data_IF_994271612084
#
_entry.id   IF_994271612084
#
_cell.length_a   1.000
_cell.length_b   1.000
_cell.length_c   1.000
_cell.angle_alpha   90.00
_cell.angle_beta   90.00
_cell.angle_gamma   90.00
#
_symmetry.space_group_name_H-M   'P 1'
#
loop_
_entity.id
_entity.type
_entity.pdbx_description
1 polymer ?
#
# COMPACT_ATOMS: atom_id res chain seq x y z
N UNK A 1 -5.24 18.31 2.66
CA UNK A 1 -5.55 17.32 2.55
C UNK A 1 -4.93 16.61 3.56
N UNK A 2 -5.82 16.49 5.20
CA UNK A 2 -5.16 16.06 6.51
C UNK A 2 -4.25 16.50 6.77
N UNK A 3 -4.25 18.23 7.78
CA UNK A 3 -3.50 18.49 8.62
C UNK A 3 -4.06 17.91 10.02
N UNK A 4 -4.19 16.79 10.00
CA UNK A 4 -4.43 16.18 11.28
C UNK A 4 -3.14 15.66 11.90
N UNK A 5 -3.48 16.18 12.82
CA UNK A 5 -1.86 15.59 14.01
C UNK A 5 -1.33 13.80 13.82
N UNK A 6 -0.82 13.40 14.04
CA UNK A 6 -0.20 11.98 14.78
C UNK A 6 -1.70 10.84 14.57
N UNK A 7 -2.14 11.40 15.47
CA UNK A 7 -3.73 10.66 15.48
C UNK A 7 -4.50 10.15 14.43
N UNK A 8 -4.39 11.26 13.37
CA UNK A 8 -5.13 10.97 12.16
C UNK A 8 -4.79 10.00 11.39
N UNK A 9 -3.00 9.43 11.43
CA UNK A 9 -2.53 8.61 10.56
C UNK A 9 -3.02 7.26 10.82
N UNK A 10 -3.50 7.29 12.48
CA UNK A 10 -3.58 6.10 13.57
C UNK A 10 -4.83 5.68 12.81
N UNK A 11 -5.79 6.48 13.08
CA UNK A 11 -7.49 6.41 12.78
C UNK A 11 -7.46 5.96 11.46
N UNK A 12 -6.35 6.44 10.14
CA UNK A 12 -6.49 6.46 8.88
C UNK A 12 -5.80 4.83 8.35
N UNK A 13 -4.82 4.26 8.95
CA UNK A 13 -4.37 2.97 9.41
C UNK A 13 -5.20 1.81 9.90
N UNK A 14 -6.41 2.26 10.99
CA UNK A 14 -7.45 1.37 11.69
C UNK A 14 -8.27 1.20 10.72
N UNK A 15 -9.19 2.02 9.86
CA UNK A 15 -9.77 2.51 8.97
C UNK A 15 -9.52 1.46 7.70
N UNK A 16 -8.13 1.52 6.79
CA UNK A 16 -7.88 0.69 6.15
C UNK A 16 -7.92 -0.63 6.40
N UNK A 17 -7.24 -1.33 7.82
CA UNK A 17 -7.39 -2.71 7.99
C UNK A 17 -8.64 -3.07 8.50
N UNK A 18 -9.80 -2.13 8.50
CA UNK A 18 -11.31 -2.39 9.03
C UNK A 18 -11.99 -2.58 7.94
N UNK A 19 -11.95 -2.10 6.82
CA UNK A 19 -11.67 -2.71 5.05
C UNK A 19 -10.94 -3.49 4.45
N UNK A 20 -10.17 -3.59 4.57
CA UNK A 20 -9.28 -4.64 3.94
C UNK A 20 -9.59 -6.37 5.16
N UNK A 21 -10.12 -5.94 6.14
CA UNK A 21 -10.84 -7.40 6.64
C UNK A 21 -11.76 -7.72 5.88
N UNK A 22 -12.89 -7.15 5.40
CA UNK A 22 -13.80 -7.50 4.89
C UNK A 22 -13.30 -7.47 3.17
N UNK A 23 -12.69 -7.78 2.83
CA UNK A 23 -11.97 -7.48 1.16
C UNK A 23 -12.09 -9.53 0.88
N UNK A 24 -11.73 -9.82 2.07
CA UNK A 24 -11.50 -11.28 1.52
C UNK A 24 -12.98 -11.67 1.55
N UNK A 25 -13.76 -11.44 1.77
CA UNK A 25 -15.47 -12.10 1.68
C UNK A 25 -15.36 -11.47 0.21
N UNK A 26 -15.66 -10.50 -0.07
CA UNK A 26 -15.55 -9.98 -1.26
C UNK A 26 -14.94 -10.33 -2.38
N UNK A 27 -13.75 -10.97 -2.43
CA UNK A 27 -13.46 -11.34 -3.19
C UNK A 27 -13.89 -12.99 -3.34
N UNK A 28 -13.99 -13.94 -2.16
CA UNK A 28 -15.14 -14.89 -2.63
C UNK A 28 -15.89 -14.86 -3.33
N UNK A 29 -16.86 -13.83 -2.90
CA UNK A 29 -18.12 -13.56 -3.48
C UNK A 29 -17.59 -13.30 -4.88
N UNK A 30 -17.07 -12.65 -5.67
CA UNK A 30 -16.52 -12.42 -6.97
C UNK A 30 -16.14 -13.80 -7.74
N UNK A 31 -15.22 -14.19 -6.99
CA UNK A 31 -14.74 -16.06 -7.68
C UNK A 31 -15.97 -16.44 -7.55
N UNK A 32 -16.65 -16.58 -6.59
CA UNK A 32 -18.01 -17.78 -6.91
C UNK A 32 -19.14 -17.12 -8.01
N UNK A 33 -19.17 -15.96 -8.48
CA UNK A 33 -19.64 -15.37 -9.53
C UNK A 33 -18.52 -15.83 -10.92
N UNK A 34 -17.91 -16.24 -10.50
CA UNK A 34 -17.01 -16.82 -12.04
C UNK A 34 -15.80 -15.75 -12.29
N UNK A 35 -15.54 -14.72 -11.44
CA UNK A 35 -14.32 -14.24 -12.00
C UNK A 35 -12.88 -14.54 -11.78
N UNK A 36 -12.23 -13.99 -12.49
CA UNK A 36 -10.61 -14.95 -12.17
C UNK A 36 -9.71 -13.98 -11.31
N UNK A 37 -8.89 -14.53 -10.58
CA UNK A 37 -7.99 -13.51 -9.26
C UNK A 37 -7.36 -12.91 -10.35
N UNK A 38 -7.12 -12.82 -11.67
CA UNK A 38 -6.33 -11.82 -12.08
C UNK A 38 -7.53 -10.74 -12.69
N UNK A 39 -8.07 -10.80 -12.93
CA UNK A 39 -9.79 -9.71 -13.56
C UNK A 39 -10.11 -8.74 -12.51
N UNK A 40 -10.40 -9.92 -11.04
CA UNK A 40 -10.96 -9.18 -10.03
C UNK A 40 -9.95 -7.66 -9.27
N UNK A 41 -8.42 -8.36 -10.08
CA UNK A 41 -7.25 -7.35 -9.67
C UNK A 41 -7.36 -6.30 -10.88
N UNK A 42 -7.19 -6.80 -11.98
CA UNK A 42 -7.29 -5.74 -12.66
C UNK A 42 -8.46 -5.07 -13.23
N UNK A 43 -9.65 -5.10 -12.69
CA UNK A 43 -10.89 -4.21 -12.16
C UNK A 43 -10.55 -3.43 -11.42
N UNK A 44 -10.01 -3.85 -10.32
CA UNK A 44 -10.20 -3.19 -9.20
C UNK A 44 -8.96 -1.87 -8.79
N UNK A 45 -7.77 -2.22 -9.63
CA UNK A 45 -6.99 -1.33 -9.88
C UNK A 45 -7.23 -0.62 -11.14
N UNK A 46 -7.39 -0.74 -12.15
CA UNK A 46 -8.47 0.07 -12.72
C UNK A 46 -9.12 1.18 -12.39
N UNK A 47 -10.17 0.80 -11.59
CA UNK A 47 -11.36 1.46 -10.94
C UNK A 47 -10.11 2.58 -10.34
N UNK A 48 -9.57 2.18 -9.34
CA UNK A 48 -8.78 2.86 -8.26
C UNK A 48 -7.27 4.01 -9.09
N UNK A 49 -7.03 3.46 -10.24
CA UNK A 49 -6.34 4.30 -10.97
C UNK A 49 -7.08 5.24 -11.81
N UNK A 50 -8.10 5.31 -12.16
CA UNK A 50 -8.75 6.29 -12.92
C UNK A 50 -9.67 7.21 -11.83
N UNK A 51 -9.87 6.96 -10.73
CA UNK A 51 -10.45 7.75 -9.45
C UNK A 51 -9.35 8.55 -8.81
N UNK A 52 -8.26 7.87 -8.94
CA UNK A 52 -7.30 9.19 -8.78
C UNK A 52 -6.50 9.75 -9.73
N UNK A 53 -6.81 9.56 -10.87
CA UNK A 53 -6.04 10.26 -12.33
C UNK A 53 -6.58 11.89 -11.76
N UNK A 54 -8.04 12.31 -11.97
CA UNK A 54 -8.48 13.86 -11.69
C UNK A 54 -7.24 14.72 -10.30
N UNK A 55 -7.24 14.09 -9.43
CA UNK A 55 -6.53 15.05 -8.17
C UNK A 55 -5.16 14.98 -8.35
N UNK A 56 -4.43 13.82 -9.08
CA UNK A 56 -3.19 14.25 -9.60
C UNK A 56 -2.52 14.61 -10.83
N UNK A 57 -3.44 15.09 -11.96
CA UNK A 57 -3.48 16.09 -12.89
C UNK A 57 -3.76 17.43 -12.62
N UNK A 58 -4.78 17.89 -11.74
CA UNK A 58 -5.44 19.12 -11.38
C UNK A 58 -3.65 19.67 -10.11
N UNK A 59 -3.49 19.06 -9.67
CA UNK A 59 -1.99 19.44 -8.97
C UNK A 59 -1.12 19.63 -9.69
N UNK A 60 -0.74 19.14 -11.05
CA UNK A 60 0.39 19.47 -12.18
C UNK A 60 0.14 20.59 -13.06
N UNK A 61 -1.50 20.81 -13.25
CA UNK A 61 -1.58 22.25 -13.74
C UNK A 61 -1.70 23.48 -12.39
N UNK A 62 -1.77 23.55 -10.90
CA UNK A 62 -1.67 24.64 -10.42
C UNK A 62 -0.20 24.41 -9.98
N UNK A 63 0.45 23.60 -9.50
CA UNK A 63 2.06 23.65 -9.14
C UNK A 63 2.86 24.05 -10.97
N UNK A 64 2.17 24.01 -12.29
CA UNK A 64 2.80 24.60 -13.29
C UNK A 64 2.39 25.94 -13.27
N UNK A 65 1.23 26.45 -12.82
CA UNK A 65 1.18 27.70 -12.89
C UNK A 65 1.82 28.63 -11.78
N UNK A 66 2.21 28.33 -11.19
CA UNK A 66 2.85 28.61 -9.54
C UNK A 66 4.25 28.70 -9.69
N UNK A 67 5.34 27.80 -10.83
CA UNK A 67 6.07 27.82 -10.83
C UNK A 67 6.81 29.08 -12.12
N UNK A 68 5.35 29.01 -12.66
CA UNK A 68 5.36 29.68 -14.20
C UNK A 68 5.48 31.71 -13.48
N UNK A 69 4.15 31.77 -12.71
CA UNK A 69 4.48 33.01 -12.18
C UNK A 69 5.26 33.48 -11.14
N UNK A 70 6.17 32.20 -10.30
CA UNK A 70 7.40 32.60 -10.09
C UNK A 70 8.92 33.21 -10.48
N UNK A 71 8.62 32.20 -11.91
CA UNK A 71 9.84 32.54 -13.15
C UNK A 71 9.37 33.93 -13.45
N UNK A 72 8.48 34.23 -14.06
CA UNK A 72 7.55 35.39 -14.35
C UNK A 72 8.26 37.05 -13.67
N UNK A 73 7.74 36.34 -12.38
CA UNK A 73 7.74 37.59 -11.42
C UNK A 73 9.43 37.91 -11.23
N UNK A 74 10.41 36.92 -11.02
CA UNK A 74 11.80 36.45 -10.90
C UNK A 74 12.87 37.49 -12.08
N UNK A 75 11.59 37.18 -13.05
CA UNK A 75 12.35 37.27 -14.70
C UNK A 75 12.13 39.31 -14.79
N UNK A 76 10.65 39.40 -14.34
CA UNK A 76 10.05 41.26 -14.12
C UNK A 76 11.19 41.65 -13.17
N UNK A 77 11.75 41.22 -11.90
CA UNK A 77 12.52 41.76 -11.06
C UNK A 77 14.46 41.65 -11.80
N UNK A 78 14.69 41.24 -12.83
CA UNK A 78 15.95 40.60 -13.24
C UNK A 78 15.92 41.31 -14.37
N UNK A 79 14.38 42.52 -15.06
CA UNK A 79 14.65 43.28 -15.93
C UNK A 79 14.60 44.73 -15.91
N UNK A 80 14.44 44.79 -14.41
CA UNK A 80 14.01 45.81 -13.85
C UNK A 80 15.62 46.56 -12.86
N UNK A 81 16.14 45.43 -12.19
CA UNK A 81 17.48 45.12 -11.99
C UNK A 81 18.44 45.67 -13.35
N UNK A 82 18.47 45.30 -14.18
CA UNK A 82 18.66 45.35 -15.47
C UNK A 82 18.83 46.58 -16.10
N UNK A 83 17.52 47.52 -15.88
CA UNK A 83 17.40 48.54 -16.24
C UNK A 83 18.09 49.61 -15.19
N UNK A 84 18.22 49.38 -14.55
CA UNK A 84 19.17 50.04 -13.11
C UNK A 84 20.59 50.26 -13.65
N UNK A 85 21.15 48.91 -13.87
CA UNK A 85 22.85 48.71 -13.89
C UNK A 85 22.90 48.61 -16.01
N UNK A 86 22.39 49.54 -16.71
CA UNK A 86 22.64 49.52 -17.87
C UNK A 86 23.49 51.22 -18.12
N UNK A 87 24.31 51.27 -17.33
CA UNK A 87 25.32 52.21 -16.91
C UNK A 87 26.49 51.99 -16.65
N UNK A 88 27.09 51.09 -16.56
CA UNK A 88 28.08 50.09 -16.24
C UNK A 88 28.65 49.24 -17.09
N UNK A 89 30.05 49.67 -17.66
CA UNK A 89 30.71 48.70 -19.18
C UNK A 89 31.18 47.77 -18.14
N UNK A 90 31.13 46.38 -18.38
CA UNK A 90 31.61 45.43 -18.28
C UNK A 90 31.96 44.12 -18.98
N UNK A 91 33.08 44.02 -19.86
CA UNK A 91 33.66 42.91 -20.56
C UNK A 91 33.72 41.74 -19.93
N UNK A 92 33.16 40.29 -19.92
CA UNK A 92 33.27 39.40 -19.31
C UNK A 92 32.99 38.00 -20.06
N UNK A 93 33.35 37.25 -20.46
CA UNK A 93 33.30 35.83 -21.51
C UNK A 93 32.46 35.17 -21.14
N UNK A 94 32.09 34.31 -21.77
CA UNK A 94 30.99 33.46 -22.38
C UNK A 94 31.20 32.05 -22.17
N UNK A 95 32.12 31.29 -21.23
CA UNK A 95 32.52 29.63 -21.72
C UNK A 95 33.07 29.23 -19.90
N UNK A 96 31.91 28.58 -19.87
CA UNK A 96 31.89 27.74 -18.62
C UNK A 96 30.71 26.92 -17.97
N UNK A 97 29.50 27.12 -18.75
CA UNK A 97 27.70 26.27 -18.67
C UNK A 97 27.82 25.28 -19.53
N UNK A 98 28.66 24.69 -20.02
CA UNK A 98 28.86 23.40 -21.02
C UNK A 98 28.46 22.14 -19.91
N UNK A 99 29.78 21.44 -19.02
CA UNK A 99 30.37 20.31 -18.73
C UNK A 99 29.64 20.45 -17.52
N UNK A 100 29.06 21.25 -16.24
CA UNK A 100 28.03 21.52 -15.09
C UNK A 100 26.87 21.16 -15.56
N UNK A 101 26.73 21.86 -16.52
CA UNK A 101 24.97 21.48 -16.78
C UNK A 101 24.87 20.52 -17.34
N UNK A 102 25.82 19.60 -18.13
CA UNK A 102 25.29 18.16 -18.49
C UNK A 102 25.51 17.45 -17.45
N UNK A 103 26.43 17.43 -16.47
CA UNK A 103 26.66 16.59 -15.44
C UNK A 103 25.29 16.56 -14.41
N UNK A 104 25.15 17.62 -14.47
CA UNK A 104 23.89 18.04 -13.47
C UNK A 104 22.41 17.25 -14.43
N UNK A 105 22.17 17.36 -15.45
CA UNK A 105 21.20 16.37 -16.08
C UNK A 105 21.18 15.28 -15.97
N UNK A 106 22.37 14.68 -16.04
CA UNK A 106 22.79 13.15 -15.91
C UNK A 106 22.57 12.65 -14.99
N UNK A 107 22.56 13.86 -13.48
CA UNK A 107 22.50 13.26 -12.28
C UNK A 107 20.79 13.23 -12.35
N UNK A 108 20.16 13.87 -12.61
CA UNK A 108 18.87 14.37 -12.59
C UNK A 108 17.93 13.27 -13.04
N UNK A 109 18.30 13.06 -14.34
CA UNK A 109 18.10 11.90 -15.11
C UNK A 109 18.00 10.16 -14.59
N UNK A 110 19.39 10.02 -13.61
CA UNK A 110 19.87 9.20 -13.18
C UNK A 110 18.89 9.09 -11.80
N UNK A 111 18.53 10.18 -10.80
CA UNK A 111 17.91 10.12 -9.96
C UNK A 111 16.27 9.71 -10.18
N UNK A 112 15.82 10.64 -11.46
CA UNK A 112 14.45 10.13 -11.84
C UNK A 112 14.16 8.57 -12.37
N UNK A 113 15.07 7.84 -12.85
CA UNK A 113 15.36 6.29 -12.81
C UNK A 113 15.63 5.68 -12.41
N UNK A 114 15.47 6.01 -11.16
CA UNK A 114 15.90 4.93 -9.89
C UNK A 114 14.64 5.13 -8.77
N UNK A 115 13.89 6.19 -9.15
CA UNK A 115 12.70 6.71 -8.83
C UNK A 115 11.55 5.89 -9.23
N UNK A 116 11.88 5.98 -10.83
CA UNK A 116 10.59 5.31 -11.40
C UNK A 116 10.70 3.56 -11.62
N UNK A 117 12.12 3.30 -10.95
CA UNK A 117 12.42 1.67 -10.99
C UNK A 117 11.70 1.46 -9.57
N UNK A 118 11.76 1.98 -8.46
CA UNK A 118 11.04 2.28 -7.21
C UNK A 118 9.74 2.04 -7.30
N UNK A 119 9.03 2.63 -8.35
CA UNK A 119 7.59 2.90 -8.65
C UNK A 119 7.31 1.51 -9.04
N UNK A 120 7.99 1.33 -9.85
CA UNK A 120 7.57 -0.14 -10.71
C UNK A 120 7.89 -0.98 -9.70
N UNK A 121 8.97 -1.02 -9.01
CA UNK A 121 9.02 -2.53 -8.04
C UNK A 121 7.67 -1.84 -7.22
N UNK A 122 7.42 -1.15 -6.86
CA UNK A 122 6.30 -0.90 -5.77
C UNK A 122 4.55 -1.18 -6.08
N UNK A 123 4.59 -1.12 -7.49
CA UNK A 123 3.66 -1.78 -8.22
C UNK A 123 3.44 -3.38 -8.58
N UNK A 124 4.53 -3.63 -8.58
CA UNK A 124 4.56 -5.12 -8.95
C UNK A 124 4.50 -5.77 -7.43
N UNK A 125 5.48 -5.53 -6.69
CA UNK A 125 5.16 -6.17 -5.32
C UNK A 125 3.97 -5.84 -4.38
N UNK A 126 3.79 -4.69 -4.25
CA UNK A 126 2.41 -4.43 -3.82
C UNK A 126 1.16 -4.42 -4.36
N UNK A 127 1.35 -4.27 -5.75
CA UNK A 127 -0.10 -4.47 -6.61
C UNK A 127 0.15 -6.15 -7.33
N UNK A 128 0.78 -6.24 -8.50
CA UNK A 128 0.09 -7.46 -9.29
C UNK A 128 0.41 -9.08 -8.57
N UNK A 129 1.58 -9.11 -8.21
CA UNK A 129 2.25 -10.69 -8.19
C UNK A 129 1.48 -10.63 -5.82
N UNK A 130 1.14 -9.83 -5.63
CA UNK A 130 0.72 -9.58 -4.12
C UNK A 130 -0.74 -10.33 -4.12
N UNK A 131 -1.51 -9.43 -5.09
CA UNK A 131 -2.74 -9.63 -5.08
C UNK A 131 -3.00 -11.03 -6.09
N UNK A 132 -2.32 -11.11 -6.85
CA UNK A 132 -2.14 -12.72 -7.92
C UNK A 132 -2.01 -13.34 -6.70
N UNK A 133 -1.09 -13.89 -6.14
CA UNK A 133 -0.88 -15.08 -5.12
C UNK A 133 -1.51 -15.15 -3.92
N UNK A 134 -2.30 -13.81 -3.66
CA UNK A 134 -3.23 -14.18 -2.76
C UNK A 134 -4.64 -14.33 -2.61
N UNK A 135 -4.76 -13.83 -3.96
CA UNK A 135 -6.09 -14.10 -5.02
C UNK A 135 -6.48 -15.95 -5.30
N UNK A 136 -5.14 -16.16 -5.81
CA UNK A 136 -5.04 -17.66 -5.90
C UNK A 136 -4.97 -18.69 -5.13
N UNK A 137 -4.11 -17.88 -4.01
CA UNK A 137 -4.33 -18.78 -2.73
C UNK A 137 -5.85 -18.68 -2.21
N UNK A 138 -6.61 -18.26 -2.20
CA UNK A 138 -8.09 -18.17 -2.12
C UNK A 138 -8.76 -19.24 -2.73
N UNK A 139 -8.02 -19.73 -3.89
CA UNK A 139 -8.90 -20.61 -4.55
C UNK A 139 -8.32 -22.42 -3.85
N UNK A 140 -7.36 -22.64 -3.57
CA UNK A 140 -6.53 -23.54 -3.11
C UNK A 140 -6.56 -23.82 -1.67
N UNK A 141 -6.93 -22.34 -0.93
CA UNK A 141 -7.15 -22.62 0.59
C UNK A 141 -7.96 -21.99 1.65
N UNK A 142 -8.44 -22.35 2.39
CA UNK A 142 -9.49 -21.50 3.15
C UNK A 142 -9.29 -20.14 3.39
N UNK A 143 -9.95 -19.33 3.42
CA UNK A 143 -9.66 -17.42 3.74
C UNK A 143 -8.92 -17.26 5.41
N UNK A 144 -9.09 -18.60 5.80
CA UNK A 144 -8.94 -18.10 7.37
C UNK A 144 -7.54 -18.90 7.49
N UNK A 145 -6.65 -19.58 6.37
CA UNK A 145 -5.23 -20.01 6.60
C UNK A 145 -4.76 -18.61 5.67
N UNK A 146 -5.38 -18.68 4.68
CA UNK A 146 -4.41 -17.33 4.00
C UNK A 146 -4.73 -16.13 4.84
N UNK A 147 -5.46 -15.57 5.36
CA UNK A 147 -5.28 -14.30 6.19
C UNK A 147 -4.77 -14.66 7.17
N UNK A 148 -4.53 -15.53 8.12
CA UNK A 148 -3.25 -16.35 9.08
C UNK A 148 -1.58 -16.30 8.42
N UNK A 149 -1.68 -16.46 7.25
CA UNK A 149 -0.70 -16.54 6.70
C UNK A 149 0.17 -14.89 6.38
N UNK A 150 -1.01 -14.47 5.75
CA UNK A 150 -0.48 -12.78 4.93
C UNK A 150 -0.50 -12.39 6.17
N UNK A 151 -1.17 -12.18 7.62
CA UNK A 151 -1.18 -11.54 9.12
C UNK A 151 0.45 -12.30 9.67
N UNK A 152 1.14 -12.62 8.83
CA UNK A 152 2.87 -12.55 9.36
C UNK A 152 3.73 -11.65 8.47
N UNK A 153 2.94 -10.87 7.54
CA UNK A 153 3.39 -9.86 6.78
C UNK A 153 4.27 -8.78 7.82
N UNK A 154 4.04 -8.17 8.79
CA UNK A 154 4.33 -7.03 9.68
C UNK A 154 5.64 -7.63 10.42
N UNK A 155 5.66 -9.33 10.72
CA UNK A 155 6.69 -9.60 11.25
C UNK A 155 8.14 -9.98 9.87
N UNK A 156 7.58 -10.21 8.89
CA UNK A 156 8.55 -9.95 7.95
C UNK A 156 9.34 -8.84 7.95
N UNK A 157 7.78 -7.93 7.54
CA UNK A 157 8.45 -6.24 7.40
C UNK A 157 9.40 -5.89 8.41
N UNK A 158 8.72 -5.98 9.99
CA UNK A 158 10.28 -5.64 10.63
C UNK A 158 11.42 -6.43 10.98
N UNK A 159 11.13 -7.31 10.57
CA UNK A 159 13.09 -8.51 10.41
C UNK A 159 13.81 -7.39 9.10
N UNK A 160 13.09 -7.77 8.00
CA UNK A 160 13.76 -6.93 6.72
C UNK A 160 14.25 -5.79 7.29
N UNK A 161 13.08 -4.43 8.02
CA UNK A 161 13.74 -3.07 7.79
C UNK A 161 14.62 -3.06 8.75
N UNK A 162 14.30 -3.70 10.10
CA UNK A 162 15.45 -4.10 11.15
C UNK A 162 17.21 -4.50 10.53
N UNK A 163 17.03 -4.96 9.44
CA UNK A 163 18.44 -5.51 8.76
C UNK A 163 18.93 -4.87 8.22
N UNK A 164 18.52 -3.73 7.38
CA UNK A 164 18.67 -2.77 6.64
C UNK A 164 18.21 -1.38 7.13
N UNK A 165 18.14 -0.99 8.07
CA UNK A 165 17.82 0.13 8.62
C UNK A 165 18.27 0.03 10.46
N UNK A 166 19.15 0.91 10.50
CA UNK A 166 19.37 0.73 12.09
C UNK A 166 18.56 1.58 13.10
N UNK A 167 17.69 2.58 12.53
CA UNK A 167 16.91 3.19 12.91
C UNK A 167 15.32 2.96 13.09
N UNK A 168 15.08 1.21 12.50
CA UNK A 168 14.10 0.36 12.38
C UNK A 168 14.53 -0.28 13.02
N UNK A 169 15.20 -0.91 13.77
CA UNK A 169 15.58 -2.10 14.82
C UNK A 169 14.80 -2.22 15.85
N UNK A 170 14.10 -3.19 16.33
CA UNK A 170 13.00 -3.58 16.68
C UNK A 170 13.63 -3.34 18.49
N UNK A 171 12.95 -3.26 19.61
CA UNK A 171 13.24 -3.23 20.99
C UNK A 171 12.90 -4.98 21.32
N UNK A 172 13.37 -5.17 22.58
CA UNK A 172 12.94 -6.59 22.91
C UNK A 172 11.24 -6.33 23.04
N UNK A 173 10.61 -5.37 23.70
CA UNK A 173 9.49 -5.13 23.58
C UNK A 173 8.56 -5.34 23.05
N UNK A 174 8.89 -4.14 21.91
CA UNK A 174 8.29 -4.57 20.20
C UNK A 174 8.36 -5.87 19.79
N UNK A 175 9.18 -7.04 19.72
CA UNK A 175 9.38 -8.12 19.32
C UNK A 175 8.70 -8.91 20.26
N UNK A 176 8.41 -8.95 21.66
CA UNK A 176 7.54 -9.28 22.70
C UNK A 176 5.86 -9.24 21.97
N UNK A 177 5.69 -7.71 21.43
CA UNK A 177 4.59 -7.17 21.38
C UNK A 177 4.18 -7.74 20.37
N UNK A 178 4.83 -7.88 19.03
CA UNK A 178 4.78 -8.44 18.05
C UNK A 178 4.39 -10.08 18.05
N UNK A 179 5.32 -11.02 18.68
CA UNK A 179 5.00 -11.84 18.92
C UNK A 179 3.81 -12.32 19.64
N UNK A 180 3.33 -11.82 20.70
CA UNK A 180 2.05 -11.99 21.25
C UNK A 180 1.14 -11.96 20.28
N UNK A 181 0.86 -10.57 19.60
CA UNK A 181 -0.24 -10.58 18.90
C UNK A 181 -0.28 -11.38 17.47
N UNK A 182 1.02 -11.60 16.96
CA UNK A 182 0.69 -13.01 16.45
C UNK A 182 0.07 -14.38 17.14
N UNK A 183 0.82 -14.78 18.20
CA UNK A 183 0.11 -15.97 18.94
C UNK A 183 -1.66 -15.40 18.95
N UNK A 184 -1.99 -14.60 19.20
CA UNK A 184 -3.50 -13.82 19.35
C UNK A 184 -4.53 -13.75 18.10
N UNK A 185 -3.54 -13.87 16.57
CA UNK A 185 -4.14 -13.80 15.43
C UNK A 185 -3.99 -15.80 15.29
N UNK A 186 -3.48 -16.32 15.75
CA UNK A 186 -3.23 -17.66 15.75
C UNK A 186 -4.79 -18.15 16.03
N UNK A 187 -4.99 -17.57 17.21
CA UNK A 187 -6.16 -18.34 18.16
C UNK A 187 -7.24 -18.15 17.66
N UNK A 188 -7.25 -16.62 16.70
CA UNK A 188 -8.78 -16.08 16.34
C UNK A 188 -9.20 -16.81 15.38
N UNK A 189 -8.17 -17.00 14.76
CA UNK A 189 -7.89 -17.72 13.37
C UNK A 189 -8.48 -19.13 13.10
N UNK A 190 -8.07 -20.10 14.06
CA UNK A 190 -8.37 -21.37 14.30
C UNK A 190 -9.53 -21.27 15.36
N UNK A 191 -10.46 -20.39 16.02
CA UNK A 191 -11.72 -20.07 16.77
C UNK A 191 -12.01 -21.33 17.36
N UNK A 192 -10.71 -21.96 18.12
CA UNK A 192 -11.04 -23.17 18.68
C UNK A 192 -11.51 -24.19 17.81
N UNK A 193 -11.26 -24.46 16.51
CA UNK A 193 -11.34 -25.58 15.57
C UNK A 193 -9.79 -25.81 15.18
N UNK A 194 -8.83 -26.50 16.28
CA UNK A 194 -7.55 -26.79 15.97
C UNK A 194 -7.29 -27.61 14.62
N UNK A 195 -8.36 -27.39 13.51
CA UNK A 195 -8.05 -28.35 12.42
C UNK A 195 -7.30 -27.05 11.30
N UNK A 196 -6.27 -27.23 11.06
CA UNK A 196 -5.19 -27.04 10.13
C UNK A 196 -5.72 -27.66 8.54
N UNK A 197 -6.61 -27.25 7.66
CA UNK A 197 -6.70 -27.61 6.57
C UNK A 197 -5.29 -27.16 5.68
N UNK A 198 -4.34 -27.89 5.45
CA UNK A 198 -2.78 -27.57 4.99
C UNK A 198 -3.41 -27.68 3.40
N UNK A 199 -3.15 -26.45 2.81
CA UNK A 199 -3.11 -26.97 1.08
C UNK A 199 -1.25 -26.26 0.86
N UNK A 200 -0.09 -26.67 0.56
CA UNK A 200 1.17 -26.80 0.78
C UNK A 200 1.46 -25.50 -0.54
N UNK A 201 0.18 -25.82 -1.39
CA UNK A 201 -0.11 -24.92 -2.84
C UNK A 201 -0.32 -23.31 -2.33
N UNK A 202 -1.87 -23.67 -1.53
CA UNK A 202 -2.15 -22.31 -0.92
C UNK A 202 -1.62 -21.33 -0.11
N UNK A 203 -0.73 -22.43 0.84
CA UNK A 203 -0.49 -21.28 2.31
C UNK A 203 1.17 -21.23 1.48
N UNK A 204 2.11 -21.64 0.39
CA UNK A 204 3.49 -21.39 0.13
C UNK A 204 2.60 -19.74 -0.74
N UNK A 205 1.60 -19.64 -1.38
CA UNK A 205 1.03 -18.82 -2.15
C UNK A 205 0.67 -17.69 -1.22
N UNK A 206 0.39 -17.92 -0.29
CA UNK A 206 -0.05 -16.80 1.23
C UNK A 206 1.11 -16.30 1.71
N UNK A 207 2.22 -17.32 1.50
CA UNK A 207 3.54 -16.68 2.16
C UNK A 207 4.23 -15.83 1.41
N UNK A 208 3.98 -16.34 -0.10
CA UNK A 208 4.08 -15.43 -1.22
C UNK A 208 3.63 -13.98 -1.09
N UNK A 209 2.47 -13.55 -0.52
CA UNK A 209 2.14 -12.98 -0.72
C UNK A 209 2.31 -11.65 0.85
N UNK A 210 2.92 -12.32 1.99
CA UNK A 210 2.87 -11.71 2.89
C UNK A 210 4.69 -10.86 2.84
N UNK A 211 5.15 -11.98 1.94
CA UNK A 211 6.69 -11.09 1.49
C UNK A 211 6.75 -10.25 0.77
N UNK A 212 6.08 -10.52 -0.55
CA UNK A 212 5.99 -9.62 -1.72
C UNK A 212 4.84 -7.95 -0.69
N UNK A 213 4.39 -8.24 0.28
CA UNK A 213 4.19 -6.97 0.73
C UNK A 213 4.93 -6.48 2.00
N UNK A 214 5.67 -7.33 2.12
CA UNK A 214 6.95 -6.96 3.16
C UNK A 214 8.13 -6.16 2.40
N UNK A 215 8.27 -6.81 0.83
CA UNK A 215 9.43 -5.82 0.31
C UNK A 215 8.20 -4.65 -0.39
N UNK A 216 7.35 -4.44 -0.42
CA UNK A 216 6.24 -2.89 -0.72
C UNK A 216 6.73 -2.12 0.22
N UNK A 217 6.33 -2.63 1.69
CA UNK A 217 6.90 -1.80 2.41
C UNK A 217 8.62 -1.11 2.89
N UNK A 218 9.12 -1.92 2.50
CA UNK A 218 10.77 -1.38 2.29
C UNK A 218 10.69 -0.65 0.26
N UNK A 219 10.17 -0.39 -0.23
CA UNK A 219 9.93 0.17 -1.21
C UNK A 219 9.42 1.64 -1.02
N UNK A 220 8.42 1.19 -0.82
CA UNK A 220 7.64 2.88 0.22
C UNK A 220 8.66 3.49 1.18
N UNK A 221 9.28 2.63 1.75
CA UNK A 221 9.96 3.36 3.16
C UNK A 221 11.33 3.76 2.27
N UNK A 222 11.65 3.32 1.09
CA UNK A 222 12.69 4.00 0.47
C UNK A 222 12.58 5.19 -0.33
N UNK A 223 11.02 5.52 -0.44
CA UNK A 223 10.70 6.34 -1.36
C UNK A 223 10.67 7.35 -0.31
N UNK A 224 10.24 7.57 0.61
CA UNK A 224 10.20 8.17 2.05
C UNK A 224 9.27 9.39 1.44
N UNK A 225 9.62 10.52 1.68
CA UNK A 225 8.49 11.85 1.61
C UNK A 225 9.24 12.67 0.27
N UNK A 226 9.94 12.07 -0.50
CA UNK A 226 10.54 12.25 -1.86
C UNK A 226 9.46 13.48 -2.69
N UNK A 227 8.32 12.16 -2.92
CA UNK A 227 7.45 12.22 -3.69
C UNK A 227 5.75 11.90 -3.12
N UNK A 228 5.27 12.98 -3.43
CA UNK A 228 3.77 13.19 -3.15
C UNK A 228 2.56 11.97 -3.35
N UNK A 229 2.47 11.39 -1.70
CA UNK A 229 1.87 10.53 -1.59
C UNK A 229 0.67 9.47 -2.70
N UNK A 230 -0.14 10.64 -3.20
CA UNK A 230 -1.22 10.47 -4.21
C UNK A 230 -0.30 10.18 -5.55
N UNK A 231 0.69 10.80 -5.55
CA UNK A 231 1.53 10.08 -6.97
C UNK A 231 2.50 9.01 -7.08
N UNK A 232 2.80 8.97 -5.63
CA UNK A 232 3.01 7.32 -5.51
C UNK A 232 2.20 6.65 -5.69
N UNK A 233 1.17 6.59 -4.92
CA UNK A 233 0.10 5.63 -4.94
C UNK A 233 -0.60 5.55 -6.76
N UNK A 234 -0.72 6.48 -7.48
CA UNK A 234 -1.30 6.38 -8.46
C UNK A 234 -0.09 5.91 -9.60
N UNK A 235 0.53 5.79 -9.34
CA UNK A 235 2.48 4.94 -9.50
C UNK A 235 2.39 3.62 -9.26
N UNK A 236 1.85 3.62 -8.27
CA UNK A 236 1.56 2.36 -8.04
C UNK A 236 0.39 1.13 -8.44
N UNK A 237 -0.56 2.21 -8.80
CA UNK A 237 -1.65 1.21 -9.65
C UNK A 237 -1.50 1.42 -11.02
N UNK A 238 -0.69 2.36 -11.76
CA UNK A 238 -0.60 1.80 -13.17
C UNK A 238 1.02 1.07 -13.09
N UNK A 239 1.40 0.83 -12.56
CA UNK A 239 2.48 -0.26 -12.81
C UNK A 239 2.05 -1.77 -12.40
N UNK A 240 1.42 -1.34 -11.41
CA UNK A 240 0.29 -2.82 -10.93
C UNK A 240 -0.26 -3.45 -12.48
N UNK A 241 -1.08 -2.40 -12.79
CA UNK A 241 -1.87 -3.00 -13.78
C UNK A 241 -0.69 -3.23 -15.34
N UNK A 242 0.30 -2.38 -15.37
CA UNK A 242 1.14 -3.05 -16.16
C UNK A 242 1.84 -4.22 -16.17
N UNK A 243 2.14 -4.48 -15.59
CA UNK A 243 2.99 -6.02 -15.04
C UNK A 243 2.12 -6.85 -14.52
N UNK A 244 0.28 -6.85 -14.88
CA UNK A 244 -0.57 -8.17 -14.77
C UNK A 244 -0.80 -8.55 -16.30
N UNK A 245 -0.61 -7.79 -17.29
CA UNK A 245 -1.04 -7.74 -18.50
C UNK A 245 -0.68 -8.99 -19.18
N UNK A 246 0.83 -9.30 -18.90
CA UNK A 246 1.33 -10.40 -19.14
C UNK A 246 0.94 -11.97 -18.93
N UNK A 247 -0.09 -11.96 -17.46
CA UNK A 247 -0.80 -12.90 -17.23
C UNK A 247 -2.04 -13.32 -18.23
N UNK A 248 -2.51 -12.21 -18.94
CA UNK A 248 -3.39 -12.57 -20.01
C UNK A 248 -3.74 -13.13 -21.16
N UNK A 249 -2.13 -13.53 -21.11
CA UNK A 249 -1.41 -14.33 -22.38
C UNK A 249 -1.83 -15.62 -22.20
N UNK A 250 -1.49 -15.97 -20.43
CA UNK A 250 -1.76 -17.28 -20.37
C UNK A 250 -3.29 -17.79 -20.04
N UNK A 251 -3.70 -16.69 -19.27
CA UNK A 251 -5.26 -16.70 -18.81
C UNK A 251 -5.81 -15.65 -19.18
N UNK A 252 -6.94 -15.79 -20.45
CA UNK A 252 -7.45 -14.66 -21.09
C UNK A 252 -8.46 -14.06 -20.38
N UNK A 253 -8.51 -13.02 -20.70
CA UNK A 253 -9.72 -12.22 -20.22
C UNK A 253 -11.06 -12.27 -20.36
N UNK A 254 -11.68 -13.09 -19.95
CA UNK A 254 -12.95 -13.74 -20.00
C UNK A 254 -14.22 -13.49 -19.32
N UNK A 255 -14.75 -12.29 -19.21
CA UNK A 255 -16.22 -11.60 -18.80
C UNK A 255 -17.19 -11.57 -18.93
N UNK A 256 -18.14 -12.58 -19.04
CA UNK A 256 -18.98 -12.46 -19.54
C UNK A 256 -20.35 -11.26 -19.40
N UNK A 257 -20.80 -10.82 -20.01
CA UNK A 257 -21.48 -10.07 -19.52
C UNK A 257 -23.03 -10.14 -18.80
N UNK A 258 -23.25 -11.01 -18.47
CA UNK A 258 -24.04 -11.92 -18.06
C UNK A 258 -23.68 -11.54 -16.14
N UNK A 259 -22.54 -12.28 -16.09
CA UNK A 259 -21.82 -11.61 -14.90
C UNK A 259 -21.87 -10.02 -14.12
N UNK A 260 -21.52 -9.30 -15.29
CA UNK A 260 -21.35 -7.94 -15.25
C UNK A 260 -22.73 -7.24 -14.43
N UNK A 261 -23.67 -7.84 -15.05
CA UNK A 261 -25.36 -7.68 -14.77
C UNK A 261 -25.94 -7.77 -13.44
N UNK A 262 -25.10 -8.65 -13.05
CA UNK A 262 -25.50 -8.94 -11.28
C UNK A 262 -24.95 -7.68 -9.59
N UNK A 263 -25.96 -7.62 -9.53
CA UNK A 263 -26.00 -6.47 -8.52
C UNK A 263 -25.10 -6.54 -7.30
N UNK A 264 -24.80 -7.96 -7.13
CA UNK A 264 -23.16 -8.34 -6.27
C UNK A 264 -22.09 -8.33 -7.16
N UNK A 265 -22.16 -8.44 -7.91
CA UNK A 265 -20.80 -7.83 -8.32
C UNK A 265 -20.54 -7.06 -8.37
N UNK A 266 -20.77 -5.83 -9.25
CA UNK A 266 -20.63 -4.35 -9.12
C UNK A 266 -20.98 -4.24 -7.79
N UNK A 267 -21.78 -4.15 -6.58
CA UNK A 267 -21.35 -3.61 -5.51
C UNK A 267 -19.96 -3.99 -4.92
N UNK A 268 -19.76 -5.48 -5.28
CA UNK A 268 -18.29 -6.02 -3.91
C UNK A 268 -17.17 -5.54 -5.45
N UNK A 269 -17.21 -5.26 -6.31
CA UNK A 269 -15.91 -4.42 -6.95
C UNK A 269 -16.34 -3.25 -7.15
N UNK A 270 -16.56 -2.53 -7.24
CA UNK A 270 -17.31 -0.97 -6.40
C UNK A 270 -16.16 -0.30 -5.00
N UNK A 271 -16.62 -1.36 -3.73
CA UNK A 271 -16.14 -1.97 -2.81
C UNK A 271 -14.86 -1.80 -3.12
N UNK A 272 -14.34 -2.81 -3.35
CA UNK A 272 -12.99 -3.51 -3.43
C UNK A 272 -12.18 -2.14 -4.62
N UNK A 273 -12.56 -1.64 -5.55
CA UNK A 273 -12.02 -0.69 -6.35
C UNK A 273 -11.94 0.67 -5.87
N UNK A 274 -13.12 1.62 -5.36
CA UNK A 274 -13.01 2.55 -4.35
C UNK A 274 -12.67 2.71 -3.32
N UNK A 275 -13.23 1.52 -2.27
CA UNK A 275 -12.92 2.06 -1.14
C UNK A 275 -11.88 1.49 -0.45
N UNK A 276 -11.53 0.01 -0.48
CA UNK A 276 -10.32 -0.95 -0.66
C UNK A 276 -9.03 -0.45 -1.21
N UNK A 277 -9.22 -0.23 -2.87
CA UNK A 277 -8.00 -0.14 -3.21
C UNK A 277 -7.82 1.70 -3.54
N UNK A 278 -8.51 2.34 -4.02
CA UNK A 278 -8.32 3.92 -3.86
C UNK A 278 -8.15 4.74 -2.63
N UNK A 279 -9.48 4.54 -2.15
CA UNK A 279 -9.21 5.40 -1.11
C UNK A 279 -8.09 4.70 0.20
N UNK A 280 -8.49 3.64 0.55
CA UNK A 280 -7.06 2.86 1.61
C UNK A 280 -5.86 2.87 1.14
N UNK A 281 -5.10 2.28 -0.25
CA UNK A 281 -3.69 2.78 -0.43
C UNK A 281 -3.42 4.13 -0.26
N UNK A 282 -4.16 5.05 -0.63
CA UNK A 282 -3.44 6.20 -0.44
C UNK A 282 -3.60 6.68 1.00
N UNK A 283 -4.36 6.38 2.36
CA UNK A 283 -4.41 6.38 3.20
C UNK A 283 -3.06 5.86 3.95
N UNK A 284 -3.15 4.30 3.81
CA UNK A 284 -2.54 3.28 4.08
C UNK A 284 -0.66 4.18 3.85
N UNK A 285 -0.42 4.52 2.83
CA UNK A 285 0.91 5.06 2.05
C UNK A 285 1.25 5.89 2.64
N UNK A 286 0.39 7.29 3.42
CA UNK A 286 0.07 8.41 4.12
C UNK A 286 0.34 7.73 5.15
N UNK A 287 -0.26 7.02 5.79
CA UNK A 287 0.23 6.44 7.08
C UNK A 287 1.60 5.59 7.14
N UNK A 288 1.87 5.22 5.87
CA UNK A 288 3.48 4.15 6.10
C UNK A 288 4.48 5.34 6.42
N UNK A 289 4.35 6.90 5.14
CA UNK A 289 5.04 7.61 5.25
C UNK A 289 5.50 8.29 6.52
N UNK A 290 4.26 8.62 7.52
CA UNK A 290 4.29 9.30 9.00
C UNK A 290 4.73 8.62 9.60
N UNK A 291 4.20 7.41 9.95
CA UNK A 291 4.13 6.60 11.52
C UNK A 291 5.55 6.05 10.85
N UNK A 292 5.36 5.40 10.01
CA UNK A 292 6.94 4.34 9.61
C UNK A 292 5.86 2.99 9.37
N UNK A 293 6.66 2.17 8.15
CA UNK A 293 6.68 1.31 7.52
C UNK A 293 5.81 0.24 8.55
N UNK A 294 6.99 -0.25 9.52
CA UNK A 294 6.96 -1.36 11.09
C UNK A 294 5.87 -1.02 11.54
N UNK A 295 5.60 0.55 12.25
CA UNK A 295 4.36 0.47 12.94
C UNK A 295 2.95 0.88 12.15
N UNK A 296 2.76 0.77 11.41
CA UNK A 296 1.70 1.05 9.76
C UNK A 296 1.63 -0.25 10.04
N UNK A 297 2.58 -1.56 9.27
CA UNK A 297 2.26 -2.52 9.13
C UNK A 297 1.57 -3.42 10.31
N UNK A 298 1.84 -3.41 12.04
CA UNK A 298 1.33 -3.92 12.73
C UNK A 298 -0.17 -3.75 13.07
N UNK A 299 -1.32 -3.08 12.20
CA UNK A 299 -2.09 -3.00 11.84
C UNK A 299 -3.30 -4.01 11.50
N UNK A 300 -2.05 -4.77 10.40
CA UNK A 300 -2.58 -5.93 9.89
C UNK A 300 -3.02 -7.03 10.90
N UNK A 301 -2.39 -7.15 11.94
CA UNK A 301 -2.73 -8.20 13.00
C UNK A 301 -4.47 -8.10 13.46
N UNK A 302 -5.10 -6.69 13.43
CA UNK A 302 -6.35 -6.67 13.56
C UNK A 302 -7.59 -7.05 12.21
N UNK A 303 -6.78 -7.66 11.29
CA UNK A 303 -7.60 -7.84 10.21
C UNK A 303 -8.55 -9.62 10.54
N UNK A 304 -7.62 -10.01 11.42
CA UNK A 304 -8.43 -11.29 11.38
C UNK A 304 -9.81 -10.80 12.62
N UNK A 305 -9.86 -9.69 13.33
CA UNK A 305 -10.60 -9.51 14.48
C UNK A 305 -11.83 -9.20 13.51
N UNK A 306 -11.59 -8.25 12.45
CA UNK A 306 -12.79 -7.86 11.67
C UNK A 306 -12.94 -8.85 10.76
N UNK A 307 -12.68 -9.90 10.27
CA UNK A 307 -13.15 -10.75 9.74
C UNK A 307 -13.91 -11.28 10.57
N UNK A 308 -13.48 -12.06 11.82
CA UNK A 308 -14.51 -12.57 13.06
C UNK A 308 -15.60 -12.18 13.30
N UNK A 309 -15.57 -10.87 13.14
CA UNK A 309 -16.42 -9.62 13.88
C UNK A 309 -17.72 -10.01 12.15
N UNK A 310 -17.25 -9.66 10.92
CA UNK A 310 -17.44 -9.69 10.41
C UNK A 310 -18.44 -11.20 9.71
N UNK A 311 -17.64 -12.02 10.05
CA UNK A 311 -17.68 -13.61 9.82
C UNK A 311 -19.45 -13.74 10.46
N UNK A 312 -19.44 -13.61 11.94
CA UNK A 312 -19.75 -13.52 13.27
C UNK A 312 -21.96 -12.93 12.73
N UNK A 313 -21.53 -11.50 12.28
CA UNK A 313 -22.80 -10.47 11.82
C UNK A 313 -23.23 -10.94 10.49
N UNK A 314 -22.54 -11.47 9.06
CA UNK A 314 -23.10 -11.98 8.06
C UNK A 314 -23.34 -13.50 7.91
N UNK A 315 -22.70 -14.36 8.67
CA UNK A 315 -22.98 -15.76 8.26
C UNK A 315 -23.34 -16.31 9.69
N UNK A 316 -23.68 -15.79 10.61
CA UNK A 316 -24.24 -16.07 11.87
C UNK A 316 -22.70 -17.02 12.54
N UNK A 317 -21.72 -16.61 12.22
CA UNK A 317 -20.83 -17.20 12.84
C UNK A 317 -20.11 -17.45 14.31
N UNK A 318 -20.45 -18.24 15.03
CA UNK A 318 -20.19 -18.59 16.98
C UNK A 318 -18.67 -17.97 17.04
N UNK A 319 -18.61 -17.15 17.88
CA UNK A 319 -17.44 -16.59 18.74
C UNK A 319 -17.26 -17.41 19.50
N UNK A 320 -16.05 -17.92 19.44
CA UNK A 320 -15.50 -19.13 20.83
C UNK A 320 -15.18 -18.38 22.03
N UNK A 321 -14.87 -18.42 23.00
CA UNK A 321 -13.91 -18.39 24.34
C UNK A 321 -12.06 -18.16 23.19
N UNK A 322 -11.92 -18.80 22.58
CA UNK A 322 -10.11 -19.12 22.11
C UNK A 322 -10.65 -17.77 21.17
N UNK A 323 -11.34 -17.59 20.24
CA UNK A 323 -11.19 -16.20 19.74
C UNK A 323 -11.67 -15.28 20.27
N UNK A 324 -11.94 -14.77 21.56
CA UNK A 324 -12.06 -13.90 22.37
C UNK A 324 -10.74 -13.57 23.31
N UNK A 325 -9.91 -14.61 23.80
CA UNK A 325 -8.78 -14.88 24.41
C UNK A 325 -7.47 -14.54 23.16
N UNK A 326 -7.80 -14.71 21.70
CA UNK A 326 -7.16 -14.22 20.70
C UNK A 326 -7.04 -12.98 20.51
N UNK A 327 -8.26 -12.40 20.64
CA UNK A 327 -8.71 -10.99 20.20
C UNK A 327 -7.99 -10.01 21.66
N UNK A 328 -8.13 -10.35 22.54
CA UNK A 328 -7.37 -10.31 23.84
C UNK A 328 -5.90 -10.07 23.77
N UNK A 329 -5.49 -10.96 23.45
CA UNK A 329 -3.83 -11.39 23.02
C UNK A 329 -3.60 -10.40 21.75
N UNK A 330 -4.16 -9.87 20.67
CA UNK A 330 -3.78 -9.30 19.87
C UNK A 330 -3.66 -7.70 20.31
N UNK A 331 -4.58 -7.49 20.52
CA UNK A 331 -5.28 -5.60 21.59
C UNK A 331 -3.90 -5.11 22.52
N UNK A 332 -3.64 -6.29 23.29
CA UNK A 332 -2.77 -5.95 24.46
C UNK A 332 -0.79 -6.70 23.67
N UNK A 333 -0.94 -7.18 22.73
CA UNK A 333 0.59 -7.40 22.30
C UNK A 333 0.70 -6.05 21.49
N UNK A 334 0.00 -5.63 20.20
CA UNK A 334 -0.32 -3.63 20.08
C UNK A 334 0.04 -3.04 20.76
N UNK A 335 -0.37 -3.20 21.89
CA UNK A 335 -0.74 -2.10 22.63
C UNK A 335 0.68 -1.97 23.55
N UNK A 336 1.46 -3.59 23.61
CA UNK A 336 2.95 -2.94 24.35
C UNK A 336 4.06 -3.05 22.87
N UNK A 337 3.68 -3.36 22.04
CA UNK A 337 4.36 -2.94 20.61
C UNK A 337 4.24 -1.46 20.59
N UNK A 338 3.49 -0.81 20.97
CA UNK A 338 2.84 0.67 20.18
C UNK A 338 4.05 1.82 21.23
N UNK A 339 3.75 1.19 23.19
CA UNK A 339 3.83 1.98 23.88
C UNK A 339 5.60 2.54 24.32
N UNK A 340 6.39 1.84 23.57
CA UNK A 340 7.84 2.30 23.87
C UNK A 340 8.51 3.72 22.87
N UNK A 341 7.70 3.58 21.56
CA UNK A 341 8.35 4.65 21.03
C UNK A 341 7.17 5.97 21.74
N UNK A 342 6.77 6.14 22.21
CA UNK A 342 6.22 7.13 22.90
C UNK A 342 7.13 8.10 24.22
N UNK A 343 8.31 7.22 24.64
CA UNK A 343 9.03 7.23 25.32
C UNK A 343 10.40 7.91 25.01
N UNK A 344 11.09 8.11 24.05
CA UNK A 344 11.58 8.28 22.41
C UNK A 344 11.44 9.85 22.24
#
# INVERSE_FOLDING_TARGET
MLRSGPYGYHLAALFCVTVWGATFVSTKVLIAHGLAPAEIFLLRFAMAYLGLLPFTLRRRTAGSSAAGREKDAARQERTAAGREKATGNDTGSPARHGLLGRLCGARLCRARLRDELLLAAAGLTGGSLYFLTENIALEYAPASNVSLIVCTAPVWTALLLSLVYRSERMTRRQTAGCALAFVGVVLVVLNGRFVLHLSPRGDLLALSAALLWMLYSLVIKRLGDRLPVAYVTRKVFFYGIVTILPWFAWEPFDLPAATLRHPAVWGNLLFLGVVASLLCYVLWNAAMTRLGAVRTTNYIYLNPLVTMLTAALVIDERITPAALCGAALILSGMWLAERERRRK
#
